data_IF_074381299425
#
_entry.id   IF_074381299425
#
_cell.length_a   1.000
_cell.length_b   1.000
_cell.length_c   1.000
_cell.angle_alpha   90.00
_cell.angle_beta   90.00
_cell.angle_gamma   90.00
#
_symmetry.space_group_name_H-M   'P 1'
#
loop_
_entity.id
_entity.type
_entity.pdbx_description
1 polymer ?
#
# COMPACT_ATOMS: atom_id res chain seq x y z
N UNK A 1 47.34 -19.16 -42.01
CA UNK A 1 47.44 -18.15 -41.21
C UNK A 1 46.87 -16.65 -40.74
N UNK A 2 45.54 -17.07 -41.04
CA UNK A 2 44.48 -16.13 -40.84
C UNK A 2 43.69 -15.68 -39.84
N UNK A 3 43.70 -16.98 -39.12
CA UNK A 3 42.88 -17.71 -37.61
C UNK A 3 42.95 -16.98 -36.55
N UNK A 4 43.88 -16.16 -36.23
CA UNK A 4 44.42 -15.50 -34.91
C UNK A 4 43.83 -14.12 -34.73
N UNK A 5 43.37 -13.53 -35.76
CA UNK A 5 42.46 -12.32 -35.70
C UNK A 5 41.36 -12.15 -35.33
N UNK A 6 40.59 -13.43 -36.06
CA UNK A 6 39.17 -12.93 -35.34
C UNK A 6 38.77 -13.79 -34.13
N UNK A 7 40.03 -14.45 -33.26
CA UNK A 7 39.47 -15.03 -31.88
C UNK A 7 39.26 -14.09 -30.92
N UNK A 8 39.81 -12.35 -31.05
CA UNK A 8 39.52 -11.79 -29.89
C UNK A 8 38.06 -11.48 -30.40
N UNK A 9 38.18 -11.29 -31.07
CA UNK A 9 36.12 -10.72 -31.71
C UNK A 9 35.23 -11.61 -31.35
N UNK A 10 35.27 -13.04 -31.44
CA UNK A 10 34.77 -13.97 -31.03
C UNK A 10 34.37 -14.22 -29.80
N UNK A 11 35.48 -13.82 -28.90
CA UNK A 11 35.74 -13.74 -27.36
C UNK A 11 34.64 -12.78 -26.84
N UNK A 12 34.83 -11.78 -27.49
CA UNK A 12 34.39 -10.26 -26.84
C UNK A 12 32.55 -10.64 -26.94
N UNK A 13 32.43 -10.92 -28.00
CA UNK A 13 30.99 -11.11 -28.67
C UNK A 13 30.63 -12.70 -27.79
N UNK A 14 31.15 -13.53 -27.23
CA UNK A 14 30.95 -14.37 -26.39
C UNK A 14 30.65 -13.60 -24.82
N UNK A 15 31.64 -12.87 -24.07
CA UNK A 15 31.35 -12.25 -23.05
C UNK A 15 30.29 -11.02 -22.82
N UNK A 16 29.93 -10.65 -24.32
CA UNK A 16 28.95 -9.65 -23.94
C UNK A 16 27.78 -10.55 -23.84
N UNK A 17 27.37 -11.87 -24.39
CA UNK A 17 26.61 -12.83 -23.87
C UNK A 17 26.20 -13.14 -23.16
N UNK A 18 27.30 -13.31 -22.14
CA UNK A 18 27.82 -14.45 -21.01
C UNK A 18 27.05 -12.80 -19.82
N UNK A 19 27.21 -11.81 -20.10
CA UNK A 19 26.87 -10.20 -19.21
C UNK A 19 25.18 -10.87 -18.44
N UNK A 20 24.59 -10.90 -17.14
CA UNK A 20 23.49 -11.37 -16.76
C UNK A 20 23.03 -9.45 -17.33
N UNK A 21 21.71 -9.80 -17.77
CA UNK A 21 20.86 -8.62 -17.51
C UNK A 21 20.83 -8.28 -16.64
N UNK A 22 20.80 -7.39 -15.75
CA UNK A 22 20.59 -7.18 -14.44
C UNK A 22 19.25 -6.69 -15.02
N UNK A 23 18.11 -6.32 -14.99
CA UNK A 23 17.00 -6.20 -15.58
C UNK A 23 16.65 -5.16 -14.00
N UNK A 24 16.63 -3.65 -14.58
CA UNK A 24 16.69 -2.38 -13.34
C UNK A 24 14.79 -2.45 -13.16
N UNK A 25 14.34 -3.52 -12.08
CA UNK A 25 12.96 -3.40 -11.88
C UNK A 25 12.92 -1.01 -11.63
N UNK A 26 11.98 -0.54 -12.67
CA UNK A 26 10.95 0.04 -12.33
C UNK A 26 10.07 0.15 -11.76
N UNK A 27 9.77 0.17 -10.48
CA UNK A 27 8.99 0.62 -9.84
C UNK A 27 8.34 1.79 -9.78
N UNK A 28 7.14 1.70 -10.67
CA UNK A 28 6.59 2.47 -11.06
C UNK A 28 5.84 3.46 -9.50
N UNK A 29 6.31 4.63 -9.19
CA UNK A 29 5.41 4.69 -7.74
C UNK A 29 4.09 5.00 -8.12
N UNK A 30 3.44 4.33 -7.17
CA UNK A 30 2.00 4.15 -7.50
C UNK A 30 1.37 5.30 -6.28
N UNK A 31 0.69 6.62 -7.27
CA UNK A 31 0.22 7.58 -6.41
C UNK A 31 -0.32 7.23 -5.23
N UNK A 32 0.03 7.76 -4.02
CA UNK A 32 -0.55 7.73 -3.02
C UNK A 32 -2.04 8.12 -2.42
N UNK A 33 -3.15 7.66 -2.10
CA UNK A 33 -4.70 8.11 -1.98
C UNK A 33 -3.90 8.62 -0.40
N UNK A 34 -4.31 9.84 -0.18
CA UNK A 34 -4.50 9.61 1.45
C UNK A 34 -6.46 10.64 1.99
N UNK A 35 -7.14 9.56 2.85
CA UNK A 35 -7.87 10.10 3.26
C UNK A 35 -7.72 10.97 4.24
N UNK A 36 -8.42 11.88 4.61
CA UNK A 36 -8.39 12.93 6.10
C UNK A 36 -10.19 12.66 5.98
N UNK A 37 -10.60 12.78 7.30
CA UNK A 37 -11.91 12.85 8.20
C UNK A 37 -12.11 12.71 9.80
N UNK A 38 -13.12 12.45 9.38
CA UNK A 38 -13.93 11.64 11.13
C UNK A 38 -13.99 10.10 11.01
N UNK A 39 -14.32 9.81 11.93
CA UNK A 39 -15.14 7.97 11.87
C UNK A 39 -15.36 7.19 11.01
N UNK A 40 -15.95 7.95 10.17
CA UNK A 40 -16.15 7.77 7.88
C UNK A 40 -15.02 7.44 7.34
N UNK A 41 -13.97 7.58 7.69
CA UNK A 41 -12.98 7.18 6.63
C UNK A 41 -11.61 6.24 7.84
N UNK A 42 -12.36 6.20 8.86
CA UNK A 42 -11.29 5.51 9.49
C UNK A 42 -11.34 4.04 9.75
N UNK A 43 -9.95 3.36 9.35
CA UNK A 43 -9.92 2.47 8.92
C UNK A 43 -8.97 1.67 10.41
N UNK A 44 -9.44 1.88 11.45
CA UNK A 44 -8.71 1.17 12.69
C UNK A 44 -7.65 2.17 13.23
N UNK A 45 -7.54 3.22 12.59
CA UNK A 45 -6.30 3.96 13.12
C UNK A 45 -6.39 4.58 14.50
N UNK A 46 -7.64 5.01 15.09
CA UNK A 46 -7.76 5.42 16.17
C UNK A 46 -7.63 4.54 17.50
N UNK A 47 -7.40 3.44 17.09
CA UNK A 47 -7.15 2.02 17.78
C UNK A 47 -5.89 2.03 18.76
N UNK A 48 -4.78 3.07 17.82
CA UNK A 48 -3.68 3.52 18.24
C UNK A 48 -3.35 4.45 19.36
N UNK A 49 -4.46 5.56 19.08
CA UNK A 49 -4.72 6.93 20.20
C UNK A 49 -5.64 6.61 21.60
N UNK A 50 -4.95 7.06 22.45
CA UNK A 50 -5.61 7.45 23.50
C UNK A 50 -7.07 7.95 23.53
N UNK A 51 -8.23 7.42 22.78
CA UNK A 51 -9.02 8.07 22.90
C UNK A 51 -10.64 7.45 23.33
N UNK A 52 -11.57 7.81 23.49
CA UNK A 52 -12.70 7.10 24.40
C UNK A 52 -13.66 6.42 22.57
N UNK A 53 -13.54 7.13 21.41
CA UNK A 53 -14.04 6.75 20.53
C UNK A 53 -13.65 5.80 19.75
N UNK A 54 -13.55 4.40 20.35
CA UNK A 54 -12.75 3.64 19.73
C UNK A 54 -13.93 2.63 18.91
N UNK A 55 -13.39 2.00 17.84
CA UNK A 55 -14.71 1.17 16.88
C UNK A 55 -13.71 -0.41 17.00
N UNK A 56 -13.19 -0.99 17.94
CA UNK A 56 -12.80 -2.19 18.27
C UNK A 56 -13.59 -2.97 18.87
N UNK A 57 -14.65 -2.60 19.42
CA UNK A 57 -15.55 -3.43 20.02
C UNK A 57 -17.11 -3.53 19.26
N UNK A 58 -17.60 -4.43 19.80
CA UNK A 58 -19.32 -4.83 19.62
C UNK A 58 -19.86 -3.40 19.99
N UNK A 59 -20.63 -3.16 18.60
CA UNK A 59 -21.69 -4.24 18.02
C UNK A 59 -20.40 -3.86 16.22
N UNK A 60 -19.19 -3.17 16.32
CA UNK A 60 -18.88 -2.88 14.97
C UNK A 60 -18.21 -4.08 14.62
N UNK A 61 -17.84 -4.58 12.86
CA UNK A 61 -17.84 -5.67 12.46
C UNK A 61 -18.52 -6.83 12.41
N UNK A 62 -19.45 -6.90 12.49
CA UNK A 62 -20.13 -8.16 12.67
C UNK A 62 -20.79 -8.89 10.84
N UNK A 63 -20.25 -7.96 10.32
CA UNK A 63 -20.67 -8.36 8.44
C UNK A 63 -19.15 -8.37 8.03
N UNK A 64 -17.74 -8.40 8.84
CA UNK A 64 -16.63 -8.92 8.37
C UNK A 64 -17.06 -10.48 8.42
N UNK A 65 -15.42 -11.28 7.97
CA UNK A 65 -15.52 -12.97 8.09
C UNK A 65 -14.98 -13.24 9.30
N UNK A 66 -15.94 -13.83 10.05
CA UNK A 66 -15.55 -13.78 11.96
C UNK A 66 -16.10 -12.74 12.84
N UNK A 67 -16.93 -11.74 12.28
CA UNK A 67 -17.57 -11.34 13.31
C UNK A 67 -16.61 -9.92 13.71
N UNK A 68 -15.45 -9.74 13.78
CA UNK A 68 -14.74 -9.24 14.37
C UNK A 68 -14.44 -8.02 13.72
N UNK A 69 -14.57 -7.08 14.86
CA UNK A 69 -14.40 -5.74 15.12
C UNK A 69 -13.09 -5.41 14.51
N UNK A 70 -12.72 -4.78 13.33
CA UNK A 70 -11.51 -3.70 12.91
C UNK A 70 -11.03 -3.07 13.30
N UNK A 71 -12.08 -2.03 14.01
CA UNK A 71 -11.29 -0.60 14.25
C UNK A 71 -12.34 0.59 13.28
N UNK A 72 -13.16 -0.46 12.69
CA UNK A 72 -14.28 0.90 11.65
C UNK A 72 -15.32 1.03 12.31
N UNK A 73 -15.92 2.69 12.11
CA UNK A 73 -17.22 2.60 12.89
C UNK A 73 -18.77 2.63 12.05
N UNK A 74 -18.41 0.66 11.72
CA UNK A 74 -19.06 0.40 10.25
C UNK A 74 -19.36 -0.93 11.09
N UNK A 75 -20.10 -1.54 10.27
CA UNK A 75 -20.18 -3.19 10.41
C UNK A 75 -19.58 -4.05 9.64
N UNK A 76 -19.10 -3.36 8.56
CA UNK A 76 -17.70 -3.51 7.32
C UNK A 76 -17.49 -3.22 6.69
N UNK A 77 -17.27 -2.83 5.44
CA UNK A 77 -16.03 -1.76 4.76
C UNK A 77 -16.76 -0.09 4.45
N UNK A 78 -15.68 0.66 5.20
CA UNK A 78 -16.15 2.00 4.83
C UNK A 78 -15.80 2.46 3.47
N UNK A 79 -16.37 3.80 3.26
CA UNK A 79 -16.11 4.34 1.89
C UNK A 79 -14.60 4.49 1.30
N UNK A 80 -14.10 4.97 2.17
CA UNK A 80 -12.47 4.69 2.04
C UNK A 80 -12.06 3.05 1.47
N UNK A 81 -12.48 2.40 1.81
CA UNK A 81 -11.96 0.34 1.50
C UNK A 81 -12.34 0.70 -0.16
N UNK A 82 -14.02 1.03 -0.42
CA UNK A 82 -14.26 0.97 -1.64
C UNK A 82 -13.58 1.21 -2.36
N UNK A 83 -13.13 3.19 -1.93
CA UNK A 83 -12.23 3.53 -3.10
C UNK A 83 -11.14 3.31 -2.99
N UNK A 84 -10.36 2.67 -2.64
CA UNK A 84 -9.20 1.37 -2.50
C UNK A 84 -9.13 0.34 -2.96
N UNK A 85 -10.12 -0.63 -3.39
CA UNK A 85 -10.44 -1.51 -3.80
C UNK A 85 -10.81 -0.93 -5.75
N UNK A 86 -11.29 0.15 -5.97
CA UNK A 86 -11.22 0.69 -6.55
C UNK A 86 -10.04 1.35 -7.86
N UNK A 87 -9.49 1.81 -6.79
CA UNK A 87 -8.25 2.28 -7.26
C UNK A 87 -6.78 1.77 -6.56
N UNK A 88 -6.90 0.61 -6.60
CA UNK A 88 -5.83 -1.12 -7.28
C UNK A 88 -4.88 -0.48 -8.29
N UNK A 89 -3.45 -0.61 -8.03
CA UNK A 89 -2.71 -0.77 -6.96
C UNK A 89 -2.12 0.32 -6.17
N UNK A 90 -3.31 1.62 -6.68
CA UNK A 90 -2.68 2.75 -6.13
C UNK A 90 -3.20 3.10 -4.51
N UNK A 91 -3.58 2.72 -3.78
CA UNK A 91 -4.05 2.88 -2.25
C UNK A 91 -3.48 2.59 -1.32
N UNK A 92 -2.41 3.21 -0.57
CA UNK A 92 -2.17 2.68 0.71
C UNK A 92 -2.52 4.00 2.01
N UNK A 93 -3.22 3.26 2.92
CA UNK A 93 -4.14 4.00 3.59
C UNK A 93 -3.62 4.33 4.61
N UNK A 94 -2.83 5.28 4.51
CA UNK A 94 -1.84 6.09 5.56
C UNK A 94 -2.71 6.27 6.84
N UNK A 95 -1.81 5.28 8.02
CA UNK A 95 -2.44 5.78 9.55
C UNK A 95 -2.04 7.02 9.68
N UNK A 96 -1.54 8.28 9.45
CA UNK A 96 -1.07 8.97 9.79
C UNK A 96 -1.87 10.36 10.12
N UNK A 97 -2.93 10.71 8.69
CA UNK A 97 -3.24 11.87 8.48
C UNK A 97 -4.59 11.54 9.08
N UNK A 98 -5.32 10.51 9.36
CA UNK A 98 -6.96 11.01 9.63
C UNK A 98 -7.06 11.85 11.25
N UNK A 99 -6.56 12.76 11.65
CA UNK A 99 -6.32 13.42 13.08
C UNK A 99 -6.08 14.65 12.77
N UNK A 100 -6.14 15.50 12.01
CA UNK A 100 -6.01 17.23 11.79
C UNK A 100 -7.79 17.76 11.98
N UNK A 101 -8.29 17.05 12.30
CA UNK A 101 -9.61 17.73 12.39
C UNK A 101 -10.66 17.08 14.12
N UNK A 102 -10.09 16.15 14.54
CA UNK A 102 -10.80 15.90 16.23
C UNK A 102 -9.75 16.06 17.08
N UNK A 103 -8.12 17.05 17.25
CA UNK A 103 -8.20 18.09 18.09
C UNK A 103 -8.63 19.46 18.02
N UNK A 104 -8.97 19.78 16.76
CA UNK A 104 -9.73 20.97 17.33
C UNK A 104 -11.15 20.61 17.32
N UNK A 105 -11.82 19.94 18.48
CA UNK A 105 -12.81 20.04 19.36
C UNK A 105 -12.15 20.18 20.30
N UNK A 106 -12.95 21.75 21.27
CA UNK A 106 -12.84 21.98 22.33
C UNK A 106 -13.09 21.21 23.49
#
# INVERSE_FOLDING_TARGET
>A
MATYWSGPFLLLGLLILLTPSCAVQVVAMTPAVFFFGDSIFDVGNNNYLDTIAKANIPPYGINFPGGTPTGRFTNGLNIADFLCMHSQPYCSISPLIVFFFLVVQP
#
